data_IF_093675839882
#
_entry.id   IF_093675839882
#
_cell.length_a   1.000
_cell.length_b   1.000
_cell.length_c   1.000
_cell.angle_alpha   90.00
_cell.angle_beta   90.00
_cell.angle_gamma   90.00
#
_symmetry.space_group_name_H-M   'P 1'
#
loop_
_entity.id
_entity.type
_entity.pdbx_description
1 polymer ?
#
# COMPACT_ATOMS: atom_id res chain seq x y z
N UNK A 1 26.61 33.12 -28.82
CA UNK A 1 26.93 32.12 -29.36
C UNK A 1 26.59 30.55 -29.29
N UNK A 2 25.84 29.96 -29.15
CA UNK A 2 25.12 28.88 -28.59
C UNK A 2 25.98 27.62 -28.96
N UNK A 3 26.43 26.90 -27.75
CA UNK A 3 26.94 25.47 -27.74
C UNK A 3 25.71 25.04 -26.63
N UNK A 4 25.10 24.61 -26.68
CA UNK A 4 24.46 23.61 -25.66
C UNK A 4 24.65 22.03 -26.00
N UNK A 5 25.79 21.01 -25.15
CA UNK A 5 25.95 19.97 -25.71
C UNK A 5 24.06 18.86 -25.15
N UNK A 6 23.83 18.57 -26.39
CA UNK A 6 22.77 17.89 -25.16
C UNK A 6 23.47 16.46 -25.29
N UNK A 7 23.29 16.32 -24.23
CA UNK A 7 23.89 14.85 -23.62
C UNK A 7 22.09 13.64 -23.57
N UNK A 8 21.92 13.22 -24.97
CA UNK A 8 20.42 12.72 -24.83
C UNK A 8 20.72 10.81 -24.22
N UNK A 9 20.44 11.10 -23.16
CA UNK A 9 20.84 9.57 -22.21
C UNK A 9 19.56 8.74 -22.29
N UNK A 10 19.50 8.05 -23.67
CA UNK A 10 18.51 6.95 -24.25
C UNK A 10 19.13 6.13 -23.08
N UNK A 11 18.30 6.02 -21.50
CA UNK A 11 18.61 4.90 -20.53
C UNK A 11 17.40 3.70 -21.33
N UNK A 12 17.55 3.00 -22.31
CA UNK A 12 17.24 1.80 -22.63
C UNK A 12 17.72 0.77 -21.02
N UNK A 13 17.30 0.64 -20.26
CA UNK A 13 17.03 -0.59 -19.22
C UNK A 13 15.80 -1.34 -18.69
N UNK A 14 15.26 -1.78 -19.87
CA UNK A 14 14.38 -2.96 -19.63
C UNK A 14 14.87 -3.72 -19.09
N UNK A 15 15.27 -4.35 -17.67
CA UNK A 15 16.09 -6.00 -17.38
C UNK A 15 15.54 -5.72 -15.54
N UNK A 16 14.79 -7.20 -15.18
CA UNK A 16 14.82 -7.28 -13.99
C UNK A 16 13.76 -6.55 -12.99
N UNK A 17 12.63 -6.60 -12.97
CA UNK A 17 11.75 -6.40 -11.82
C UNK A 17 12.20 -7.65 -10.31
N UNK A 18 12.38 -6.98 -9.72
CA UNK A 18 12.96 -7.88 -8.25
C UNK A 18 11.63 -8.48 -8.02
N UNK A 19 10.69 -9.02 -8.24
CA UNK A 19 9.01 -9.39 -7.33
C UNK A 19 9.81 -10.72 -6.63
N UNK A 20 9.03 -11.06 -5.83
CA UNK A 20 8.75 -12.88 -5.50
C UNK A 20 9.21 -13.84 -6.42
N UNK A 21 10.16 -14.41 -6.67
CA UNK A 21 10.69 -15.47 -7.41
C UNK A 21 9.55 -16.17 -7.65
N UNK A 22 9.11 -16.53 -9.40
CA UNK A 22 8.22 -17.35 -9.64
C UNK A 22 8.19 -18.90 -8.57
N UNK A 23 9.25 -19.18 -7.97
CA UNK A 23 9.40 -19.95 -7.27
C UNK A 23 8.75 -20.18 -5.72
N UNK A 24 8.76 -18.82 -5.39
CA UNK A 24 8.29 -18.39 -3.78
C UNK A 24 6.92 -18.45 -4.19
N UNK A 25 6.32 -17.86 -5.13
CA UNK A 25 4.69 -17.52 -5.62
C UNK A 25 3.98 -19.66 -5.44
N UNK A 26 5.30 -19.80 -6.24
CA UNK A 26 4.70 -21.57 -6.35
C UNK A 26 4.81 -22.16 -5.18
N UNK A 27 5.86 -22.09 -4.47
CA UNK A 27 5.88 -22.61 -2.82
C UNK A 27 4.99 -22.82 -1.89
N UNK A 28 3.97 -21.36 -2.18
CA UNK A 28 3.16 -20.62 -1.79
C UNK A 28 2.10 -21.61 -1.84
N UNK A 29 1.59 -21.42 -3.30
CA UNK A 29 0.62 -22.18 -4.20
C UNK A 29 0.63 -23.68 -3.71
N UNK A 30 1.49 -24.50 -3.94
CA UNK A 30 1.99 -25.44 -3.80
C UNK A 30 1.75 -26.15 -2.41
N UNK A 31 1.84 -25.27 -1.21
CA UNK A 31 1.73 -25.89 -0.32
C UNK A 31 2.91 -26.05 1.10
N UNK A 32 3.91 -26.03 -0.20
CA UNK A 32 5.84 -26.68 0.50
C UNK A 32 5.95 -25.55 1.20
N UNK A 33 5.33 -24.08 1.25
CA UNK A 33 5.75 -23.24 2.88
C UNK A 33 3.88 -23.24 3.16
N UNK A 34 4.14 -23.65 4.92
CA UNK A 34 3.15 -24.07 5.31
C UNK A 34 2.36 -23.00 6.48
N UNK A 35 2.90 -21.90 6.59
CA UNK A 35 2.26 -20.78 7.07
C UNK A 35 1.71 -19.66 6.30
N UNK A 36 0.33 -20.11 5.54
CA UNK A 36 -0.33 -19.41 4.98
C UNK A 36 -1.72 -18.95 6.10
N UNK A 37 -0.91 -18.32 6.69
CA UNK A 37 -1.94 -17.66 8.22
C UNK A 37 -3.01 -16.62 7.25
N UNK A 38 -2.54 -16.16 5.98
CA UNK A 38 -3.18 -14.95 5.10
C UNK A 38 -4.47 -14.79 5.34
N UNK A 39 -4.85 -14.08 5.72
CA UNK A 39 -6.37 -13.43 5.62
C UNK A 39 -6.62 -12.88 4.07
N UNK A 40 -8.14 -12.95 3.67
CA UNK A 40 -8.25 -12.30 2.57
C UNK A 40 -8.60 -11.16 2.61
N UNK A 41 -8.04 -9.74 2.14
CA UNK A 41 -8.48 -8.69 2.62
C UNK A 41 -9.19 -8.01 1.06
N UNK A 42 -9.76 -7.06 1.63
CA UNK A 42 -10.50 -6.19 0.38
C UNK A 42 -9.47 -5.02 -0.52
N UNK A 43 -9.49 -4.64 -1.31
CA UNK A 43 -8.97 -3.99 -1.37
C UNK A 43 -8.82 -2.15 -0.95
N UNK A 44 -7.94 -1.84 -0.02
CA UNK A 44 -7.88 -0.56 0.66
C UNK A 44 -8.68 0.48 0.21
N UNK A 45 -10.00 0.51 -0.47
CA UNK A 45 -10.40 1.33 -1.43
C UNK A 45 -11.74 1.46 -1.90
N UNK A 46 -12.96 2.27 -1.72
CA UNK A 46 -14.22 1.79 -1.83
C UNK A 46 -14.67 1.64 -3.26
N UNK A 47 -15.86 0.04 -2.71
CA UNK A 47 -16.48 -0.12 -3.98
C UNK A 47 -16.29 0.46 -5.80
N UNK A 48 -16.00 -0.32 -6.79
CA UNK A 48 -16.18 -0.22 -8.37
C UNK A 48 -15.12 0.65 -8.38
N UNK A 49 -14.36 1.40 -7.67
CA UNK A 49 -13.28 2.30 -7.86
C UNK A 49 -11.85 1.20 -8.22
N UNK A 50 -10.89 1.92 -8.96
CA UNK A 50 -9.82 1.13 -9.51
C UNK A 50 -8.39 2.03 -9.62
N UNK A 51 -7.12 1.18 -9.01
CA UNK A 51 -6.29 2.20 -9.03
C UNK A 51 -4.99 1.17 -9.34
N UNK A 52 -3.88 1.72 -10.05
CA UNK A 52 -2.77 0.97 -10.08
C UNK A 52 -1.80 0.95 -9.48
N UNK A 53 -1.55 -0.50 -8.83
CA UNK A 53 -0.27 -0.71 -8.16
C UNK A 53 0.69 -0.51 -8.93
N UNK A 54 1.81 0.82 -8.67
CA UNK A 54 2.83 1.32 -8.69
C UNK A 54 3.66 0.85 -8.38
N UNK A 55 3.83 0.56 -6.98
CA UNK A 55 4.99 -0.68 -6.26
C UNK A 55 3.91 -1.81 -5.51
N UNK A 56 5.02 -2.62 -5.63
CA UNK A 56 5.03 -3.99 -4.41
C UNK A 56 5.90 -4.13 -3.87
N UNK A 57 5.68 -5.33 -3.11
CA UNK A 57 7.10 -5.67 -2.16
C UNK A 57 8.15 -6.23 -3.44
N UNK A 58 9.33 -5.83 -2.38
CA UNK A 58 10.64 -5.34 -2.86
C UNK A 58 11.32 -4.68 -4.16
N UNK A 59 10.22 -3.38 -4.11
CA UNK A 59 10.56 -2.51 -5.43
C UNK A 59 12.00 -1.71 -4.80
N UNK A 60 12.90 -1.97 -6.17
CA UNK A 60 14.39 -0.68 -5.94
C UNK A 60 14.31 0.89 -6.06
N UNK A 61 12.86 1.46 -5.95
CA UNK A 61 12.73 2.53 -5.55
C UNK A 61 12.70 3.04 -4.28
N UNK A 62 11.74 2.61 -3.38
CA UNK A 62 11.38 3.20 -1.84
C UNK A 62 11.17 2.08 -1.31
N UNK A 63 10.86 0.58 -2.06
CA UNK A 63 10.69 -0.52 -0.75
C UNK A 63 11.56 -1.49 -1.32
N UNK A 64 12.84 -1.20 -0.70
CA UNK A 64 14.14 -2.41 -0.45
C UNK A 64 13.97 -2.95 0.07
N UNK A 65 13.60 -4.24 0.17
CA UNK A 65 13.14 -5.30 1.41
C UNK A 65 11.93 -5.06 2.44
N UNK A 66 10.89 -4.14 1.72
CA UNK A 66 9.29 -4.19 2.32
C UNK A 66 8.46 -4.83 1.03
N UNK A 67 7.44 -5.13 1.73
CA UNK A 67 6.52 -5.98 0.93
C UNK A 67 5.39 -4.89 1.23
N UNK A 68 5.56 -3.82 1.11
CA UNK A 68 4.30 -2.55 0.83
C UNK A 68 3.82 -2.45 -0.58
N UNK A 69 2.30 -2.19 -0.46
CA UNK A 69 1.56 -2.20 -1.39
C UNK A 69 1.52 -0.24 -2.14
N UNK A 70 1.76 0.20 -2.93
CA UNK A 70 1.77 1.39 -3.14
C UNK A 70 0.67 1.64 -4.58
N UNK A 71 -0.12 2.21 -4.17
CA UNK A 71 -1.61 2.40 -4.86
C UNK A 71 -1.74 4.16 -5.40
N UNK A 72 -1.33 4.30 -7.17
CA UNK A 72 -1.34 5.18 -7.68
C UNK A 72 -3.00 6.19 -7.33
N UNK A 73 -3.31 6.53 -6.77
CA UNK A 73 -4.41 7.80 -6.97
C UNK A 73 -4.31 9.03 -6.48
N UNK A 74 -5.31 9.80 -6.72
CA UNK A 74 -5.68 11.21 -6.37
C UNK A 74 -6.27 11.71 -5.04
N UNK A 75 -5.68 12.89 -4.42
CA UNK A 75 -5.89 13.32 -3.38
C UNK A 75 -7.27 13.35 -2.90
N UNK A 76 -7.63 12.75 -1.66
CA UNK A 76 -9.37 13.37 -1.70
C UNK A 76 -9.63 11.30 -1.72
N UNK A 77 -9.31 10.46 -2.15
CA UNK A 77 -9.57 9.42 -3.17
C UNK A 77 -10.10 8.70 -1.67
N UNK A 78 -11.24 7.96 -1.26
CA UNK A 78 -11.60 7.31 0.02
C UNK A 78 -10.76 5.92 0.53
N UNK A 79 -10.33 5.69 1.06
CA UNK A 79 -9.69 4.78 1.86
C UNK A 79 -10.54 4.42 2.51
N UNK A 80 -10.33 2.68 2.42
CA UNK A 80 -11.23 1.81 2.98
C UNK A 80 -10.50 1.16 4.06
N UNK A 81 -11.07 0.26 5.13
CA UNK A 81 -10.18 -0.68 6.07
C UNK A 81 -10.38 -1.89 5.00
N UNK A 82 -8.94 -2.39 5.03
CA UNK A 82 -8.83 -3.63 4.41
C UNK A 82 -9.41 -4.72 4.71
N UNK A 83 -9.73 -4.93 5.68
CA UNK A 83 -10.17 -5.81 6.78
C UNK A 83 -10.95 -5.19 8.34
N UNK A 84 -11.94 -5.69 9.23
CA UNK A 84 -11.85 -4.98 10.44
C UNK A 84 -11.13 -5.21 11.80
N UNK A 85 -11.57 -4.38 12.42
CA UNK A 85 -10.53 -4.40 13.39
C UNK A 85 -11.06 -3.06 14.76
N UNK A 86 -9.30 -3.22 15.15
CA UNK A 86 -9.72 -1.74 15.88
C UNK A 86 -8.19 -0.92 15.93
N UNK A 87 -8.93 0.61 15.60
CA UNK A 87 -7.87 1.25 15.00
C UNK A 87 -7.15 1.49 16.66
N UNK A 88 -5.55 1.27 16.44
CA UNK A 88 -4.62 1.29 17.58
C UNK A 88 -3.98 2.68 17.65
N UNK A 89 -3.79 3.34 15.98
CA UNK A 89 -3.25 4.48 16.12
C UNK A 89 -3.73 5.74 14.41
N UNK A 90 -3.51 6.70 15.07
CA UNK A 90 -3.78 7.39 13.87
C UNK A 90 -3.25 8.88 14.04
N UNK A 91 -2.82 9.53 12.84
CA UNK A 91 -2.58 10.64 12.90
C UNK A 91 -2.63 11.57 11.29
N UNK A 92 -3.50 12.98 11.56
CA UNK A 92 -4.20 13.12 10.11
C UNK A 92 -4.03 14.90 10.39
N UNK A 93 -2.80 15.19 11.02
CA UNK A 93 -2.68 17.00 11.26
C UNK A 93 -1.49 17.29 10.44
N UNK A 94 -0.79 16.51 9.27
CA UNK A 94 0.41 17.00 8.66
C UNK A 94 -0.26 17.70 7.15
N UNK A 95 0.30 19.08 6.68
CA UNK A 95 0.32 19.29 5.20
C UNK A 95 1.72 19.09 4.56
N UNK A 96 2.47 18.50 5.13
CA UNK A 96 3.63 18.37 4.52
C UNK A 96 3.98 17.66 3.73
N UNK A 97 4.78 17.65 2.46
CA UNK A 97 5.24 16.49 1.85
C UNK A 97 5.85 16.35 0.90
N UNK A 98 6.92 14.96 0.24
CA UNK A 98 8.20 15.89 -0.90
C UNK A 98 9.29 14.74 -0.06
N UNK A 99 9.85 14.69 -1.32
CA UNK A 99 11.40 14.61 -1.20
C UNK A 99 12.34 14.48 -0.72
N UNK A 100 12.08 16.05 0.53
CA UNK A 100 12.97 16.47 1.31
C UNK A 100 13.34 15.28 2.67
N UNK A 101 14.48 15.17 3.13
CA UNK A 101 14.36 14.00 4.74
C UNK A 101 13.15 14.44 5.45
N UNK A 102 13.55 16.47 5.91
CA UNK A 102 12.52 16.79 6.90
C UNK A 102 11.19 15.97 7.01
N UNK A 103 10.61 15.57 5.95
CA UNK A 103 9.28 15.49 5.73
C UNK A 103 9.50 13.81 6.18
N UNK A 104 10.52 13.66 6.50
CA UNK A 104 10.56 11.40 6.76
C UNK A 104 9.14 10.98 7.75
N UNK A 105 9.11 12.20 9.08
CA UNK A 105 8.20 11.87 9.80
C UNK A 105 6.90 12.30 9.99
N UNK A 106 6.45 13.34 8.34
CA UNK A 106 5.30 14.06 8.39
C UNK A 106 4.23 13.48 7.66
N UNK A 107 4.25 11.54 7.89
CA UNK A 107 3.09 10.89 7.18
C UNK A 107 1.89 11.28 7.88
N UNK A 108 0.65 11.99 7.50
CA UNK A 108 -0.14 10.84 7.96
C UNK A 108 -1.02 9.69 8.25
N UNK A 109 -1.43 8.67 8.74
CA UNK A 109 -1.30 7.35 8.98
C UNK A 109 -2.76 7.17 9.34
N UNK A 110 -3.12 6.34 9.08
CA UNK A 110 -4.05 5.38 10.10
C UNK A 110 -3.71 3.49 10.80
N UNK A 111 -3.62 3.20 11.36
CA UNK A 111 -3.54 2.00 12.12
C UNK A 111 -4.44 0.76 12.40
N UNK A 112 -4.60 -0.68 11.62
CA UNK A 112 -6.10 -1.20 12.02
C UNK A 112 -5.12 -2.68 12.78
N UNK A 113 -5.26 -2.59 13.78
CA UNK A 113 -5.09 -4.22 14.80
C UNK A 113 -6.33 -4.99 14.30
N UNK A 114 -6.19 -6.58 14.06
CA UNK A 114 -7.33 -7.47 13.49
C UNK A 114 -7.17 -8.35 14.86
N UNK A 115 -8.33 -9.06 14.80
CA UNK A 115 -8.27 -10.26 15.88
C UNK A 115 -7.53 -10.96 16.15
N UNK A 116 -6.97 -11.57 14.53
CA UNK A 116 -5.56 -12.55 14.82
C UNK A 116 -4.24 -11.79 15.60
N UNK A 117 -3.96 -10.41 15.66
CA UNK A 117 -2.86 -9.74 16.56
C UNK A 117 -2.64 -9.10 14.52
N UNK A 118 -2.49 -9.22 13.68
CA UNK A 118 -1.99 -8.48 12.40
C UNK A 118 -2.59 -6.87 12.54
N UNK A 119 -1.77 -6.55 11.82
CA UNK A 119 -2.04 -4.64 11.99
C UNK A 119 -1.77 -4.61 10.43
N UNK A 120 -2.91 -3.73 9.54
CA UNK A 120 -2.93 -2.75 8.39
C UNK A 120 -2.17 -1.58 8.61
N UNK A 121 -1.38 -1.11 8.23
CA UNK A 121 -1.47 0.37 8.06
C UNK A 121 -1.21 1.01 6.81
N UNK A 122 -1.79 2.41 6.80
CA UNK A 122 -2.54 3.52 5.68
C UNK A 122 -1.64 5.00 5.79
N UNK A 123 -1.09 4.95 4.47
CA UNK A 123 -0.02 5.73 4.62
C UNK A 123 -0.08 7.30 3.93
N UNK A 124 0.62 8.31 4.01
CA UNK A 124 0.32 9.77 3.08
C UNK A 124 -1.00 9.62 3.12
N UNK A 125 -1.63 9.76 4.18
CA UNK A 125 -3.01 10.57 3.93
C UNK A 125 -3.12 12.03 3.88
N UNK A 126 -4.36 12.43 3.44
CA UNK A 126 -4.10 13.73 3.31
C UNK A 126 -4.67 14.49 4.70
N UNK A 127 -3.80 16.10 5.22
CA UNK A 127 -4.41 16.71 6.11
C UNK A 127 -6.21 16.17 6.20
N UNK A 128 -6.13 16.57 7.67
CA UNK A 128 -7.40 16.26 7.86
C UNK A 128 -8.58 15.28 7.56
N UNK A 129 -7.73 13.86 6.53
CA UNK A 129 -8.22 13.23 5.94
C UNK A 129 -8.20 11.58 6.68
N UNK A 130 -8.05 11.56 8.44
CA UNK A 130 -8.75 10.91 8.94
C UNK A 130 -9.70 10.92 9.55
N UNK A 131 -10.89 9.63 9.64
CA UNK A 131 -11.84 9.82 9.53
C UNK A 131 -12.37 9.02 10.79
N UNK A 132 -11.34 8.24 11.45
CA UNK A 132 -11.36 7.34 12.84
C UNK A 132 -10.33 8.06 13.85
N UNK A 133 -10.81 7.57 15.34
CA UNK A 133 -9.89 7.78 16.06
C UNK A 133 -9.41 6.64 16.70
N UNK A 134 -8.42 6.72 17.54
CA UNK A 134 -7.74 5.10 18.31
C UNK A 134 -8.98 4.93 19.57
N UNK A 135 -9.16 3.48 19.22
CA UNK A 135 -9.96 2.57 19.94
C UNK A 135 -11.23 2.66 19.14
N UNK A 136 -11.75 2.81 18.36
CA UNK A 136 -12.72 3.04 17.15
C UNK A 136 -12.72 1.52 16.44
N UNK A 137 -13.63 1.03 16.35
CA UNK A 137 -13.75 -0.49 16.12
C UNK A 137 -14.47 -0.12 14.46
N UNK A 138 -13.51 -1.03 13.56
CA UNK A 138 -13.94 -0.23 11.84
C UNK A 138 -14.31 -1.94 11.33
N UNK A 139 -15.19 -1.74 10.59
CA UNK A 139 -15.90 -2.81 9.67
C UNK A 139 -15.04 -3.13 8.46
N UNK A 140 -15.11 -4.22 7.40
CA UNK A 140 -14.23 -4.44 6.36
C UNK A 140 -15.11 -3.60 5.50
N UNK A 141 -14.52 -2.70 4.56
CA UNK A 141 -14.69 -1.74 3.27
C UNK A 141 -15.53 -0.74 3.84
N UNK A 142 -15.31 -0.41 5.40
CA UNK A 142 -15.55 1.06 6.21
C UNK A 142 -14.55 2.26 5.53
N UNK A 143 -15.22 3.10 5.30
CA UNK A 143 -14.53 4.51 4.99
C UNK A 143 -13.78 4.85 6.36
N UNK A 144 -12.31 4.83 6.19
CA UNK A 144 -11.80 5.59 7.59
C UNK A 144 -10.60 6.18 7.22
N UNK A 145 -11.07 7.02 5.90
CA UNK A 145 -9.48 8.55 5.48
C UNK A 145 -9.48 8.46 3.74
N UNK A 146 -8.71 9.14 3.60
CA UNK A 146 -8.45 10.04 2.04
C UNK A 146 -7.14 9.67 1.48
N UNK A 147 -6.74 9.64 0.80
CA UNK A 147 -5.25 9.26 0.68
C UNK A 147 -4.75 10.81 0.15
N UNK A 148 -4.30 10.82 0.27
CA UNK A 148 -3.14 12.33 0.41
C UNK A 148 -1.80 12.31 -0.43
N UNK A 149 -0.83 13.01 -0.01
CA UNK A 149 0.61 13.00 -0.66
C UNK A 149 1.55 13.66 0.87
N UNK A 150 1.22 13.30 2.10
CA UNK A 150 2.18 13.78 3.35
C UNK A 150 2.96 13.04 3.52
N UNK A 151 3.65 13.54 4.16
CA UNK A 151 5.32 13.13 4.38
C UNK A 151 6.63 12.23 3.57
N UNK A 152 7.37 11.65 3.17
CA UNK A 152 8.77 11.53 2.68
C UNK A 152 7.74 10.37 0.78
N UNK A 153 7.24 11.27 0.23
CA UNK A 153 6.36 11.14 -1.01
C UNK A 153 6.59 11.82 -2.12
N UNK A 154 7.05 11.12 -2.77
CA UNK A 154 6.66 11.75 -4.64
C UNK A 154 5.72 12.41 -5.55
N UNK A 155 4.57 11.33 -5.29
CA UNK A 155 3.54 12.10 -5.62
C UNK A 155 2.26 11.07 -4.91
N UNK A 156 1.20 11.80 -5.22
CA UNK A 156 -0.23 11.25 -4.73
C UNK A 156 -0.47 9.86 -4.53
N UNK A 157 -0.36 8.91 -3.67
CA UNK A 157 -0.84 7.56 -3.30
C UNK A 157 -0.95 6.96 -2.04
N UNK A 158 -1.69 5.87 -1.45
CA UNK A 158 -1.94 5.47 -0.67
C UNK A 158 -0.50 3.82 -0.70
N UNK A 159 0.17 4.29 0.37
CA UNK A 159 0.81 2.76 0.99
C UNK A 159 0.23 2.12 1.89
N UNK A 160 0.20 1.00 1.35
CA UNK A 160 -0.02 -0.04 2.46
C UNK A 160 0.35 -1.48 2.60
N UNK A 161 0.14 -1.64 3.99
CA UNK A 161 1.56 -2.47 4.60
C UNK A 161 0.43 -3.32 5.34
N UNK A 162 0.75 -4.81 5.62
CA UNK A 162 0.34 -5.62 6.86
C UNK A 162 1.60 -6.32 6.97
N UNK A 163 1.42 -6.02 8.72
CA UNK A 163 1.95 -6.87 9.75
C UNK A 163 1.84 -8.14 10.44
N UNK A 164 2.61 -9.20 10.28
CA UNK A 164 2.08 -10.38 11.62
C UNK A 164 1.94 -9.93 13.22
N UNK A 165 1.04 -10.61 13.64
CA UNK A 165 1.38 -10.34 15.18
C UNK A 165 2.64 -10.10 15.89
N UNK A 166 3.89 -10.72 15.19
CA UNK A 166 5.03 -10.60 15.45
C UNK A 166 5.53 -9.41 14.94
N UNK A 167 5.10 -8.36 14.59
CA UNK A 167 5.96 -7.09 13.72
C UNK A 167 6.54 -6.91 12.22
N UNK A 168 6.22 -8.56 12.11
CA UNK A 168 7.14 -9.03 10.64
C UNK A 168 6.10 -8.65 9.46
N UNK A 169 6.45 -7.90 8.43
CA UNK A 169 5.33 -7.68 7.66
C UNK A 169 5.47 -8.74 6.47
N UNK A 170 4.26 -8.84 6.15
CA UNK A 170 3.71 -10.36 5.20
C UNK A 170 2.85 -9.90 3.98
N UNK A 171 3.38 -10.91 3.33
CA UNK A 171 2.36 -11.02 1.93
C UNK A 171 1.30 -11.14 2.03
N UNK A 172 0.64 -9.87 1.25
CA UNK A 172 -1.37 -10.18 1.15
C UNK A 172 -1.69 -10.43 -0.10
N UNK A 173 -2.80 -11.29 0.62
CA UNK A 173 -4.03 -11.53 -0.64
C UNK A 173 -5.11 -10.87 -0.67
N UNK A 174 -5.41 -10.47 -2.14
CA UNK A 174 -6.79 -9.83 -1.76
C UNK A 174 -7.83 -10.36 -2.72
N UNK A 175 -8.66 -10.00 -2.56
CA UNK A 175 -9.87 -10.55 -3.04
C UNK A 175 -10.69 -10.05 -4.05
N UNK A 176 -10.34 -10.49 -5.52
CA UNK A 176 -10.73 -9.56 -6.81
C UNK A 176 -11.49 -10.33 -7.79
N UNK A 177 -12.18 -9.51 -9.02
CA UNK A 177 -12.71 -10.09 -9.58
C UNK A 177 -12.43 -11.28 -10.33
N UNK A 178 -10.67 -11.71 -10.42
CA UNK A 178 -10.51 -12.69 -11.05
C UNK A 178 -10.12 -13.53 -10.34
N UNK A 179 -10.78 -13.44 -9.11
CA UNK A 179 -10.19 -14.83 -7.71
C UNK A 179 -9.36 -14.04 -7.09
N UNK A 180 -8.94 -14.65 -5.65
CA UNK A 180 -8.41 -14.19 -4.37
C UNK A 180 -6.82 -14.43 -5.27
N UNK A 181 -5.92 -13.38 -5.08
CA UNK A 181 -4.45 -13.43 -5.90
C UNK A 181 -3.48 -12.34 -4.64
N UNK A 182 -2.12 -12.65 -5.07
CA UNK A 182 -1.19 -11.72 -4.49
C UNK A 182 -1.31 -10.70 -5.92
N UNK A 183 -1.47 -9.12 -5.57
CA UNK A 183 -1.27 -8.28 -5.90
C UNK A 183 0.35 -8.13 -6.90
N UNK A 184 0.31 -7.81 -8.58
CA UNK A 184 1.54 -7.33 -9.17
C UNK A 184 1.04 -5.77 -9.68
N UNK A 185 2.87 -5.22 -9.59
CA UNK A 185 2.96 -3.81 -9.71
C UNK A 185 2.55 -3.59 -11.45
N UNK A 186 2.48 -2.79 -11.80
CA UNK A 186 2.17 -2.17 -13.28
C UNK A 186 0.70 -2.69 -13.67
N UNK A 187 -0.31 -3.19 -12.70
CA UNK A 187 -1.50 -3.62 -13.06
C UNK A 187 -2.79 -3.07 -12.42
N UNK A 188 -4.37 -2.55 -12.90
CA UNK A 188 -5.12 -2.23 -12.50
C UNK A 188 -6.00 -3.46 -11.41
N UNK A 189 -6.17 -2.60 -10.33
CA UNK A 189 -7.09 -2.92 -9.67
C UNK A 189 -8.27 -2.63 -9.41
N UNK A 190 -9.58 -3.03 -9.86
CA UNK A 190 -10.89 -2.88 -9.38
C UNK A 190 -11.66 -3.30 -8.32
N UNK A 191 -11.73 -2.84 -7.20
CA UNK A 191 -12.21 -2.89 -5.62
C UNK A 191 -13.75 -3.92 -5.96
N UNK A 192 -13.82 -4.90 -5.64
CA UNK A 192 -15.09 -5.97 -5.57
C UNK A 192 -15.50 -6.12 -4.31
N UNK A 193 -16.77 -5.43 -3.54
CA UNK A 193 -16.65 -6.19 -2.34
C UNK A 193 -17.60 -7.51 -2.60
N UNK A 194 -17.10 -8.56 -1.67
CA UNK A 194 -18.16 -10.19 -2.15
C UNK A 194 -19.40 -9.40 -1.76
#
# INVERSE_FOLDING_TARGET
>A
MKLLTSCIFLLLFYTGLAQLSDREIMDLKTGRRKEDTSYIYWLPYAEKKSFLLIQASNSQISHKEELSLDFKMKKGSKICAARGGIVTSARGDSDKGGLKEENLHDGNYIIVQHTDGSIAKYWHLEKDGVFVKVGDTVQQGQVIGASGNTGYTAFPHLHFQINDATGRQILTRFYTRRGIKYLRPGNWYKCVHP
#
